data_IF_580567978340
#
_entry.id   IF_580567978340
#
_cell.length_a   1.000
_cell.length_b   1.000
_cell.length_c   1.000
_cell.angle_alpha   90.00
_cell.angle_beta   90.00
_cell.angle_gamma   90.00
#
_symmetry.space_group_name_H-M   'P 1'
#
loop_
_entity.id
_entity.type
_entity.pdbx_description
1 polymer ?
#
# COMPACT_ATOMS: atom_id res chain seq x y z
N UNK A 1 9.77 -6.26 79.75
CA UNK A 1 9.01 -6.28 78.16
C UNK A 1 8.49 -5.33 77.83
N UNK A 2 9.29 -5.50 76.46
CA UNK A 2 9.77 -4.21 75.58
C UNK A 2 8.45 -4.34 75.22
N UNK A 3 7.49 -3.21 75.05
CA UNK A 3 6.02 -2.96 74.02
C UNK A 3 6.46 -2.69 72.83
N UNK A 4 6.71 -3.64 71.93
CA UNK A 4 6.97 -2.75 70.37
C UNK A 4 5.54 -2.05 69.69
N UNK A 5 5.54 -1.10 69.93
CA UNK A 5 4.30 -0.73 69.37
C UNK A 5 4.86 -0.33 67.24
N UNK A 6 3.55 -0.92 66.95
CA UNK A 6 3.97 -0.85 65.90
C UNK A 6 3.98 0.62 65.05
N UNK A 7 5.36 1.09 64.68
CA UNK A 7 5.60 2.25 64.17
C UNK A 7 4.72 2.81 63.45
N UNK A 8 3.68 3.84 63.03
CA UNK A 8 2.83 4.52 62.44
C UNK A 8 3.37 4.12 60.94
N UNK A 9 2.72 3.33 60.56
CA UNK A 9 3.00 3.58 58.67
C UNK A 9 2.49 4.58 58.51
N UNK A 10 3.22 6.01 57.88
CA UNK A 10 3.16 7.91 57.90
C UNK A 10 2.57 6.87 56.29
N UNK A 11 1.43 7.08 55.97
CA UNK A 11 0.69 6.90 54.80
C UNK A 11 1.10 8.02 54.19
N UNK A 12 2.54 7.66 53.57
CA UNK A 12 3.31 8.60 52.43
C UNK A 12 2.02 8.74 51.68
N UNK A 13 1.41 9.83 50.91
CA UNK A 13 0.74 10.22 50.08
C UNK A 13 1.20 9.08 49.06
N UNK A 14 0.33 8.44 48.39
CA UNK A 14 0.93 8.24 47.03
C UNK A 14 0.47 8.56 45.66
N UNK A 15 1.50 9.27 45.06
CA UNK A 15 1.62 10.31 43.95
C UNK A 15 0.61 9.47 42.94
N UNK A 16 -0.49 10.20 42.35
CA UNK A 16 -1.61 9.56 41.53
C UNK A 16 -0.85 9.06 40.43
N UNK A 17 -1.00 7.80 40.20
CA UNK A 17 -0.55 6.88 38.81
C UNK A 17 -2.17 7.25 37.91
N UNK A 18 -1.50 8.01 37.24
CA UNK A 18 -2.12 7.99 35.67
C UNK A 18 -1.73 6.65 35.09
N UNK A 19 -2.27 5.54 35.49
CA UNK A 19 -2.23 4.50 34.65
C UNK A 19 -3.64 3.80 34.22
N UNK A 20 -3.45 3.99 32.89
CA UNK A 20 -4.97 3.27 32.06
C UNK A 20 -4.67 2.20 32.27
N UNK A 21 -6.18 1.39 32.79
CA UNK A 21 -6.20 0.37 33.10
C UNK A 21 -6.54 -0.59 31.79
N UNK A 22 -5.99 -1.70 31.88
CA UNK A 22 -5.38 -2.77 30.67
C UNK A 22 -6.86 -3.00 29.75
N UNK A 23 -6.73 -2.99 28.77
CA UNK A 23 -8.21 -3.08 27.84
C UNK A 23 -7.79 -4.85 27.97
N UNK A 24 -9.72 -4.96 28.83
CA UNK A 24 -10.19 -6.76 29.42
C UNK A 24 -10.17 -7.34 27.23
N UNK A 25 -10.19 -6.43 26.05
CA UNK A 25 -10.32 -7.71 25.00
C UNK A 25 -9.09 -6.55 24.17
N UNK A 26 -8.49 -8.11 23.98
CA UNK A 26 -6.99 -7.92 22.71
C UNK A 26 -7.40 -8.45 21.74
N UNK A 27 -6.76 -8.01 20.63
CA UNK A 27 -6.74 -8.41 19.04
C UNK A 27 -5.97 -9.40 19.22
N UNK A 28 -6.21 -10.53 18.83
CA UNK A 28 -5.50 -12.09 17.96
C UNK A 28 -4.52 -10.99 16.75
N UNK A 29 -3.30 -11.72 17.07
CA UNK A 29 -2.48 -11.75 15.54
C UNK A 29 -2.53 -12.60 14.42
N UNK A 30 -2.23 -12.64 13.09
CA UNK A 30 -2.53 -13.18 12.36
C UNK A 30 -2.64 -14.84 12.46
N UNK A 31 -1.52 -15.30 13.35
CA UNK A 31 -0.68 -16.19 13.77
C UNK A 31 -2.09 -17.09 14.75
N UNK A 32 -2.02 -15.77 15.76
CA UNK A 32 -2.50 -16.37 17.29
C UNK A 32 -4.18 -16.85 16.42
N UNK A 33 -4.87 -16.05 15.87
CA UNK A 33 -6.24 -15.75 15.13
C UNK A 33 -6.29 -17.31 14.27
N UNK A 34 -5.42 -17.96 13.83
CA UNK A 34 -5.25 -18.86 12.72
C UNK A 34 -5.45 -20.25 13.55
N UNK A 35 -4.66 -20.10 15.05
CA UNK A 35 -5.06 -20.97 16.06
C UNK A 35 -5.96 -20.94 16.66
N UNK A 36 -6.38 -19.66 16.75
CA UNK A 36 -7.70 -19.78 17.52
C UNK A 36 -9.24 -19.83 16.81
N UNK A 37 -9.12 -19.34 15.80
CA UNK A 37 -10.84 -19.36 15.03
C UNK A 37 -10.68 -20.12 13.77
N UNK A 38 -11.78 -21.12 13.98
CA UNK A 38 -11.81 -22.26 12.79
C UNK A 38 -11.85 -20.91 11.48
N UNK A 39 -11.57 -21.83 10.02
CA UNK A 39 -11.55 -20.82 9.04
C UNK A 39 -12.73 -20.53 8.27
N UNK A 40 -13.83 -21.32 8.68
CA UNK A 40 -15.26 -20.55 8.87
C UNK A 40 -15.44 -19.18 9.62
N UNK A 41 -15.39 -19.28 10.68
CA UNK A 41 -15.48 -18.37 11.87
C UNK A 41 -14.12 -17.27 10.92
N UNK A 42 -13.04 -17.63 10.59
CA UNK A 42 -12.32 -16.06 10.21
C UNK A 42 -12.68 -15.73 8.76
N UNK A 43 -13.44 -16.68 8.06
CA UNK A 43 -14.15 -16.04 6.87
C UNK A 43 -15.33 -15.29 6.82
N UNK A 44 -16.08 -15.87 7.79
CA UNK A 44 -17.04 -15.07 8.35
C UNK A 44 -17.09 -13.41 9.05
N UNK A 45 -15.79 -13.61 9.77
CA UNK A 45 -15.34 -12.30 10.40
C UNK A 45 -14.65 -11.23 9.08
N UNK A 46 -13.81 -12.12 8.05
CA UNK A 46 -13.09 -11.32 6.93
C UNK A 46 -14.46 -10.83 5.97
N UNK A 47 -15.24 -11.03 5.75
CA UNK A 47 -16.48 -11.05 4.74
C UNK A 47 -17.51 -9.99 5.68
N UNK A 48 -17.37 -10.21 7.05
CA UNK A 48 -17.94 -8.71 7.42
C UNK A 48 -17.24 -7.33 7.47
N UNK A 49 -16.16 -7.36 7.75
CA UNK A 49 -14.97 -6.56 8.16
C UNK A 49 -15.27 -6.01 6.58
N UNK A 50 -15.11 -6.73 5.63
CA UNK A 50 -15.21 -6.17 3.88
C UNK A 50 -16.35 -5.58 3.24
N UNK A 51 -17.57 -6.05 3.63
CA UNK A 51 -18.88 -6.06 3.72
C UNK A 51 -19.11 -4.01 4.44
N UNK A 52 -18.78 -4.26 5.29
CA UNK A 52 -18.30 -2.69 6.02
C UNK A 52 -17.91 -1.89 5.76
N UNK A 53 -16.31 -2.42 5.15
CA UNK A 53 -15.64 -1.17 4.86
C UNK A 53 -16.13 -1.10 3.01
N UNK A 54 -16.65 -1.89 2.49
CA UNK A 54 -17.26 -1.81 0.96
C UNK A 54 -18.63 -0.57 1.25
N UNK A 55 -19.15 -0.47 1.99
CA UNK A 55 -20.07 0.44 1.91
C UNK A 55 -19.82 1.78 1.53
N UNK A 56 -20.38 3.07 1.01
CA UNK A 56 -19.91 3.85 0.65
C UNK A 56 -19.64 4.75 1.61
N UNK A 57 -20.88 4.87 2.73
CA UNK A 57 -21.56 5.50 4.08
C UNK A 57 -20.01 5.16 4.84
N UNK A 58 -19.02 4.42 4.69
CA UNK A 58 -17.79 3.93 5.38
C UNK A 58 -16.57 4.85 5.43
N UNK A 59 -16.83 5.05 4.04
CA UNK A 59 -15.73 6.10 3.57
C UNK A 59 -15.68 7.57 3.33
N UNK A 60 -14.83 7.90 4.69
CA UNK A 60 -14.06 9.59 5.42
C UNK A 60 -12.59 9.71 4.68
N UNK A 61 -12.29 10.35 3.92
CA UNK A 61 -11.17 10.96 3.37
C UNK A 61 -11.18 12.71 3.76
N UNK A 62 -9.93 12.47 4.23
CA UNK A 62 -9.22 14.25 4.68
C UNK A 62 -8.15 14.97 3.70
N UNK A 63 -7.86 15.79 3.31
CA UNK A 63 -7.39 16.23 2.52
C UNK A 63 -5.66 16.04 2.80
N UNK A 64 -4.60 15.73 2.04
CA UNK A 64 -3.56 15.24 2.08
C UNK A 64 -2.60 16.24 3.30
N UNK A 65 -2.80 17.42 3.33
CA UNK A 65 -1.83 18.41 3.93
C UNK A 65 -2.42 18.25 5.21
N UNK A 66 -3.74 18.21 5.72
CA UNK A 66 -4.17 17.93 6.65
C UNK A 66 -3.81 16.69 8.00
N UNK A 67 -4.03 15.48 6.97
CA UNK A 67 -3.33 14.22 7.30
C UNK A 67 -1.93 13.88 7.53
N UNK A 68 -0.54 14.92 6.75
CA UNK A 68 0.75 15.31 6.57
C UNK A 68 1.53 16.13 7.72
N UNK A 69 0.76 16.98 7.76
CA UNK A 69 0.87 18.22 8.57
C UNK A 69 -0.09 18.45 9.93
N UNK A 70 -1.20 19.39 9.65
CA UNK A 70 -2.40 19.63 10.70
C UNK A 70 -2.16 18.37 11.55
N UNK A 71 -2.55 17.35 11.10
CA UNK A 71 -3.43 16.50 12.68
C UNK A 71 -1.89 16.04 13.72
N UNK A 72 -0.29 15.49 12.69
CA UNK A 72 0.62 15.22 13.46
C UNK A 72 1.26 16.91 14.57
N UNK A 73 1.03 17.73 14.22
CA UNK A 73 1.48 19.03 14.66
C UNK A 73 0.51 19.57 15.99
N UNK A 74 -0.49 19.44 15.55
CA UNK A 74 -2.09 19.36 16.78
C UNK A 74 -1.85 18.24 17.58
N UNK A 75 -0.90 17.28 17.32
CA UNK A 75 -1.39 16.02 18.42
C UNK A 75 -0.20 16.17 19.07
N UNK A 76 0.75 16.35 18.65
CA UNK A 76 2.47 16.86 19.12
C UNK A 76 2.23 18.27 20.60
N UNK A 77 1.46 19.20 19.91
CA UNK A 77 1.07 20.18 20.67
C UNK A 77 0.10 20.12 21.73
N UNK A 78 -0.50 18.72 21.45
CA UNK A 78 -1.81 18.30 22.84
C UNK A 78 -0.95 17.54 23.87
N UNK A 79 0.50 16.81 23.06
CA UNK A 79 0.75 15.54 24.03
C UNK A 79 1.59 16.50 24.53
N UNK A 80 2.48 17.84 24.25
CA UNK A 80 2.84 18.43 25.22
C UNK A 80 1.87 19.26 26.42
N UNK A 81 1.04 19.83 26.27
CA UNK A 81 -0.02 20.51 26.78
C UNK A 81 -0.21 19.21 28.23
N UNK A 82 -0.47 18.14 27.72
CA UNK A 82 -0.97 16.89 28.16
C UNK A 82 0.13 16.36 29.55
N UNK A 83 1.68 16.77 29.04
CA UNK A 83 2.49 16.60 29.81
C UNK A 83 2.62 17.76 30.67
N UNK A 84 2.43 18.71 30.40
CA UNK A 84 2.36 19.99 31.12
C UNK A 84 1.42 20.12 32.34
N UNK A 85 0.32 19.49 32.56
CA UNK A 85 -0.98 19.69 32.71
C UNK A 85 -0.67 18.76 33.60
N UNK A 86 -0.12 17.32 33.12
CA UNK A 86 -0.03 16.37 34.06
C UNK A 86 0.92 16.58 35.19
N UNK A 87 2.24 17.64 35.02
CA UNK A 87 3.29 17.94 36.12
C UNK A 87 2.63 18.74 37.05
N UNK A 88 1.67 19.94 36.49
CA UNK A 88 1.46 20.69 36.98
C UNK A 88 0.32 20.22 38.23
N UNK A 89 -0.67 19.25 37.96
CA UNK A 89 -1.22 18.51 38.40
C UNK A 89 -0.65 17.70 39.84
N UNK A 90 0.18 17.08 39.43
CA UNK A 90 1.51 16.36 40.25
C UNK A 90 1.89 16.97 41.29
N UNK A 91 2.54 18.59 40.87
CA UNK A 91 3.24 19.19 41.83
C UNK A 91 1.85 19.85 42.68
N UNK A 92 0.77 20.13 42.62
CA UNK A 92 -0.41 20.50 43.26
C UNK A 92 -0.95 19.44 44.09
N UNK A 93 -0.71 18.56 43.70
CA UNK A 93 -1.23 17.16 44.53
C UNK A 93 0.07 17.44 45.70
N UNK A 94 0.99 17.69 45.54
CA UNK A 94 2.42 16.93 46.60
C UNK A 94 1.87 18.28 47.49
N UNK A 95 1.83 19.48 46.83
CA UNK A 95 1.81 20.96 47.90
C UNK A 95 0.16 20.69 48.49
N UNK A 96 -0.94 19.69 48.10
CA UNK A 96 -2.50 19.84 48.83
C UNK A 96 -1.72 18.72 50.19
N UNK A 97 -0.96 17.73 49.72
CA UNK A 97 -0.87 16.30 50.84
C UNK A 97 0.07 16.89 51.69
N UNK A 98 1.35 17.95 51.25
CA UNK A 98 1.67 18.78 52.35
C UNK A 98 1.15 19.70 53.41
N UNK A 99 -0.22 20.30 53.19
CA UNK A 99 -0.95 21.44 53.56
C UNK A 99 -1.78 20.73 54.41
N UNK A 100 -1.87 19.32 54.02
CA UNK A 100 -2.73 18.58 55.02
C UNK A 100 -2.29 17.81 56.27
N UNK A 101 -0.95 17.61 55.66
CA UNK A 101 0.09 17.10 57.08
C UNK A 101 0.19 18.18 57.97
N UNK A 102 0.46 19.45 57.51
CA UNK A 102 0.77 20.51 58.37
C UNK A 102 -0.71 20.83 59.21
N UNK A 103 -2.13 20.77 58.60
CA UNK A 103 -3.40 21.02 58.92
C UNK A 103 -3.37 19.60 60.35
N UNK A 104 -2.86 18.43 60.02
CA UNK A 104 -3.04 17.63 60.92
C UNK A 104 -2.06 17.60 62.39
N UNK A 105 -0.67 17.86 62.06
CA UNK A 105 0.39 18.45 62.90
C UNK A 105 -0.13 19.56 64.14
N UNK A 106 -0.86 20.63 63.38
CA UNK A 106 -1.94 21.70 64.33
C UNK A 106 -2.72 20.86 64.90
N UNK A 107 -3.91 19.85 64.51
CA UNK A 107 -4.76 19.25 65.39
C UNK A 107 -4.16 18.36 66.58
N UNK A 108 -3.10 17.61 66.00
CA UNK A 108 -2.56 16.94 67.35
C UNK A 108 -1.88 17.73 68.86
N UNK A 109 -2.26 19.15 68.97
CA UNK A 109 -2.00 19.89 69.69
C UNK A 109 -0.15 20.18 69.92
N UNK A 110 0.43 19.24 68.98
CA UNK A 110 2.10 19.64 69.27
C UNK A 110 2.39 21.24 69.12
N UNK A 111 1.57 22.30 68.24
CA UNK A 111 1.89 23.66 68.36
C UNK A 111 0.71 23.95 68.69
N UNK A 112 0.99 25.12 69.73
CA UNK A 112 0.02 26.28 70.50
C UNK A 112 0.03 27.29 69.25
N UNK A 113 -0.87 27.36 67.79
CA UNK A 113 -0.39 27.98 66.99
C UNK A 113 -1.93 28.48 66.85
N UNK A 114 -1.98 30.32 66.59
CA UNK A 114 -3.09 31.11 66.16
C UNK A 114 -3.90 30.30 65.00
N UNK A 115 -5.37 30.15 65.90
CA UNK A 115 -6.47 29.73 65.07
C UNK A 115 -6.73 30.53 63.49
N UNK A 116 -6.27 31.66 63.58
CA UNK A 116 -6.08 31.94 62.38
C UNK A 116 -4.75 31.53 61.40
N UNK A 117 -4.17 30.98 61.48
CA UNK A 117 -3.27 30.20 60.38
C UNK A 117 -3.93 29.35 60.39
N UNK A 118 -4.61 28.30 61.05
CA UNK A 118 -5.25 27.15 60.56
C UNK A 118 -6.49 27.61 59.19
N UNK A 119 -7.13 29.00 59.55
CA UNK A 119 -8.08 29.34 58.72
C UNK A 119 -7.66 29.72 57.67
N UNK A 120 -6.11 29.96 57.00
CA UNK A 120 -5.30 30.30 56.07
C UNK A 120 -4.75 29.07 55.41
N UNK A 121 -4.36 27.74 56.24
CA UNK A 121 -4.13 26.77 55.49
C UNK A 121 -5.41 25.97 55.04
N UNK A 122 -6.72 26.21 55.54
CA UNK A 122 -8.06 25.53 55.38
C UNK A 122 -8.22 26.46 53.75
N UNK A 123 -8.13 28.00 53.69
CA UNK A 123 -8.71 28.47 52.60
C UNK A 123 -7.20 27.70 51.21
N UNK A 124 -6.50 28.10 51.68
CA UNK A 124 -5.49 27.59 50.62
C UNK A 124 -5.32 26.35 49.63
N UNK A 125 -5.84 25.28 50.73
CA UNK A 125 -6.47 23.58 50.60
C UNK A 125 -7.50 24.20 49.99
N UNK A 126 -8.55 24.59 50.27
CA UNK A 126 -9.73 24.72 48.82
C UNK A 126 -9.13 25.14 47.67
N UNK A 127 -8.51 26.11 47.62
CA UNK A 127 -7.95 26.84 46.13
C UNK A 127 -7.23 25.66 45.32
N UNK A 128 -6.12 25.07 46.08
CA UNK A 128 -5.83 23.92 45.61
C UNK A 128 -6.90 22.65 44.91
N UNK A 129 -7.41 23.16 45.76
CA UNK A 129 -8.44 21.87 45.41
C UNK A 129 -9.42 21.89 44.18
N UNK A 130 -9.86 23.04 43.98
CA UNK A 130 -10.74 23.87 42.84
C UNK A 130 -9.84 24.15 41.37
N UNK A 131 -7.85 23.66 41.72
CA UNK A 131 -7.24 24.08 40.68
C UNK A 131 -7.13 22.84 40.72
N UNK A 132 -7.03 21.85 41.00
CA UNK A 132 -6.72 20.51 40.95
C UNK A 132 -7.93 19.94 39.95
N UNK A 133 -9.33 19.98 40.70
CA UNK A 133 -10.47 19.70 39.21
C UNK A 133 -10.82 20.12 38.12
N UNK A 134 -9.79 21.59 37.76
CA UNK A 134 -9.66 21.83 36.55
C UNK A 134 -8.82 21.64 35.40
N UNK A 135 -7.56 20.93 36.33
CA UNK A 135 -6.76 20.52 35.90
C UNK A 135 -6.74 18.99 35.35
N UNK A 136 -7.58 18.53 35.81
CA UNK A 136 -8.63 17.12 35.77
C UNK A 136 -8.99 17.24 34.51
N UNK A 137 -10.01 18.55 34.55
CA UNK A 137 -10.91 18.56 33.28
C UNK A 137 -10.52 18.53 31.97
N UNK A 138 -9.12 19.62 32.12
CA UNK A 138 -7.92 20.02 31.32
C UNK A 138 -7.04 18.82 30.47
N UNK A 139 -6.94 17.63 31.50
CA UNK A 139 -6.35 16.52 31.13
C UNK A 139 -7.13 15.65 30.50
N UNK A 140 -8.69 15.48 30.78
CA UNK A 140 -9.30 14.57 29.93
C UNK A 140 -9.65 15.27 28.72
N UNK A 141 -9.89 16.33 29.16
CA UNK A 141 -10.08 17.15 27.54
C UNK A 141 -9.25 16.86 26.42
N UNK A 142 -7.69 17.04 26.47
CA UNK A 142 -6.54 16.67 25.72
C UNK A 142 -6.68 15.47 25.21
N UNK A 143 -6.95 14.37 26.44
CA UNK A 143 -6.81 12.89 26.28
C UNK A 143 -8.03 12.48 25.21
N UNK A 144 -8.98 13.11 25.21
CA UNK A 144 -10.36 12.94 24.33
C UNK A 144 -10.10 13.30 23.31
N UNK A 145 -9.62 14.34 23.05
CA UNK A 145 -8.80 15.26 21.61
C UNK A 145 -7.97 14.26 20.85
N UNK A 146 -6.69 13.94 21.63
CA UNK A 146 -5.74 13.27 21.07
C UNK A 146 -6.66 11.60 20.23
N UNK A 147 -7.13 11.25 21.35
CA UNK A 147 -7.94 10.37 20.92
C UNK A 147 -8.72 10.32 19.56
N UNK A 148 -10.18 11.59 19.51
CA UNK A 148 -10.07 11.67 18.71
C UNK A 148 -9.54 11.86 16.97
N UNK A 149 -8.41 12.46 17.25
CA UNK A 149 -7.59 12.90 16.36
C UNK A 149 -7.00 11.02 15.78
N UNK A 150 -6.34 10.49 16.49
CA UNK A 150 -6.17 9.22 16.54
C UNK A 150 -7.05 8.44 15.60
N UNK A 151 -8.34 8.18 15.86
CA UNK A 151 -9.29 7.55 15.73
C UNK A 151 -9.58 8.36 14.13
N UNK A 152 -9.82 9.85 13.94
CA UNK A 152 -9.45 10.16 12.77
C UNK A 152 -8.91 10.01 11.35
N UNK A 153 -7.23 9.58 11.93
CA UNK A 153 -6.64 9.40 11.40
C UNK A 153 -6.86 7.37 10.79
N UNK A 154 -7.15 6.75 12.03
CA UNK A 154 -6.99 5.62 11.62
C UNK A 154 -8.54 5.22 10.29
N UNK A 155 -9.77 6.06 10.73
CA UNK A 155 -10.77 6.11 9.49
C UNK A 155 -10.43 6.43 8.59
N UNK A 156 -9.72 7.44 7.96
CA UNK A 156 -8.87 7.77 6.93
C UNK A 156 -7.62 6.71 6.43
N UNK A 157 -7.15 6.58 7.04
CA UNK A 157 -6.52 5.35 6.78
C UNK A 157 -7.17 3.63 6.14
N UNK A 158 -7.84 3.44 6.62
CA UNK A 158 -9.00 2.57 6.49
C UNK A 158 -9.95 2.27 5.38
N UNK A 159 -10.71 4.03 5.58
CA UNK A 159 -10.91 4.41 4.36
C UNK A 159 -10.46 4.79 2.91
N UNK A 160 -9.00 5.00 2.84
CA UNK A 160 -8.38 5.22 1.68
C UNK A 160 -7.69 3.70 0.94
N UNK A 161 -7.30 2.43 1.89
CA UNK A 161 -7.24 1.11 1.72
C UNK A 161 -8.41 0.66 1.22
N UNK A 162 -9.95 0.93 1.58
CA UNK A 162 -10.71 0.22 1.31
C UNK A 162 -10.94 1.30 -0.43
N UNK A 163 -11.02 2.09 -0.51
CA UNK A 163 -11.18 2.46 -1.83
C UNK A 163 -9.81 2.29 -2.70
N UNK A 164 -8.36 1.83 -2.57
CA UNK A 164 -7.80 1.61 -3.40
C UNK A 164 -8.14 -0.68 -3.47
N UNK A 165 -8.96 -0.45 -2.86
CA UNK A 165 -9.11 -2.00 -3.25
C UNK A 165 -10.19 -2.27 -3.61
N UNK A 166 -11.20 -1.52 -3.91
CA UNK A 166 -12.23 -1.28 -4.99
C UNK A 166 -11.56 -0.93 -6.21
N UNK A 167 -10.50 0.35 -6.44
CA UNK A 167 -10.05 0.65 -7.50
C UNK A 167 -9.08 -0.83 -8.15
N UNK A 168 -8.27 -1.34 -7.07
CA UNK A 168 -7.79 -2.21 -7.64
C UNK A 168 -8.99 -3.67 -8.22
N UNK A 169 -9.78 -3.75 -7.73
CA UNK A 169 -10.88 -5.26 -8.45
C UNK A 169 -11.28 -4.46 -9.52
N UNK A 170 -11.74 -3.18 -9.54
CA UNK A 170 -12.26 -2.84 -10.65
C UNK A 170 -11.69 -2.82 -11.92
N UNK A 171 -10.17 -2.50 -11.60
CA UNK A 171 -9.15 -3.13 -12.26
C UNK A 171 -9.02 -4.58 -13.04
N UNK A 172 -8.54 -5.30 -12.22
CA UNK A 172 -8.93 -6.75 -11.99
C UNK A 172 -9.86 -7.10 -13.12
N UNK A 173 -11.48 -6.85 -12.62
CA UNK A 173 -12.47 -7.52 -13.60
C UNK A 173 -12.34 -6.86 -15.09
N UNK A 174 -11.43 -5.76 -15.04
CA UNK A 174 -11.36 -5.35 -15.99
C UNK A 174 -10.71 -6.00 -17.35
N UNK A 175 -9.39 -6.36 -16.58
CA UNK A 175 -8.19 -7.23 -17.14
C UNK A 175 -8.83 -8.73 -17.74
N UNK A 176 -9.91 -9.21 -16.39
CA UNK A 176 -10.34 -10.49 -16.70
C UNK A 176 -10.98 -10.63 -18.32
N UNK A 177 -12.01 -9.55 -17.96
CA UNK A 177 -12.52 -8.95 -19.12
C UNK A 177 -12.30 -9.33 -20.53
N UNK A 178 -11.06 -8.18 -20.31
CA UNK A 178 -9.99 -8.16 -21.32
C UNK A 178 -9.41 -9.46 -21.94
N UNK A 179 -8.91 -10.27 -21.12
CA UNK A 179 -8.61 -11.53 -21.39
C UNK A 179 -9.40 -12.44 -21.79
N UNK A 180 -11.06 -12.32 -21.64
CA UNK A 180 -11.92 -13.04 -21.96
C UNK A 180 -11.93 -12.66 -23.38
N UNK A 181 -12.74 -11.64 -23.97
CA UNK A 181 -12.29 -10.91 -24.84
C UNK A 181 -11.12 -11.19 -26.06
N UNK A 182 -9.91 -11.22 -25.65
CA UNK A 182 -8.99 -11.85 -26.48
C UNK A 182 -9.22 -13.31 -26.85
N UNK A 183 -9.85 -14.37 -25.85
CA UNK A 183 -9.71 -15.42 -26.10
C UNK A 183 -10.91 -15.83 -26.90
N UNK A 184 -11.97 -14.85 -26.90
CA UNK A 184 -13.30 -15.21 -27.64
C UNK A 184 -12.39 -15.04 -29.50
N UNK A 185 -11.83 -13.75 -29.58
CA UNK A 185 -10.89 -13.46 -30.89
C UNK A 185 -10.45 -14.55 -31.34
N UNK A 186 -9.16 -14.89 -30.38
CA UNK A 186 -8.65 -15.87 -30.97
C UNK A 186 -9.38 -17.52 -31.30
N UNK A 187 -10.54 -17.88 -30.60
CA UNK A 187 -11.34 -18.95 -31.10
C UNK A 187 -12.37 -18.51 -31.91
N UNK A 188 -12.53 -17.31 -32.60
CA UNK A 188 -13.10 -16.74 -33.51
C UNK A 188 -12.31 -16.75 -34.76
N UNK A 189 -10.85 -16.61 -34.83
CA UNK A 189 -9.84 -16.29 -35.43
C UNK A 189 -9.48 -17.79 -36.14
N UNK A 190 -9.72 -19.13 -35.04
CA UNK A 190 -9.35 -20.62 -35.27
C UNK A 190 -10.34 -20.94 -36.09
N UNK A 191 -11.71 -20.29 -35.67
CA UNK A 191 -13.23 -21.21 -36.41
C UNK A 191 -13.11 -20.31 -37.96
N UNK A 192 -12.52 -19.33 -37.99
CA UNK A 192 -12.50 -18.61 -39.16
C UNK A 192 -10.97 -19.37 -40.58
N UNK A 193 -10.46 -19.95 -39.94
CA UNK A 193 -8.82 -20.59 -40.22
C UNK A 193 -9.37 -22.33 -40.53
N UNK A 194 -10.04 -22.72 -39.62
CA UNK A 194 -10.80 -24.47 -40.27
C UNK A 194 -11.93 -24.14 -40.68
N UNK A 195 -12.74 -23.04 -41.10
CA UNK A 195 -13.60 -23.23 -42.31
C UNK A 195 -12.91 -22.71 -43.71
N UNK A 196 -11.89 -21.68 -43.52
CA UNK A 196 -11.20 -21.36 -45.03
C UNK A 196 -10.32 -23.05 -45.38
N UNK A 197 -9.76 -23.70 -44.38
CA UNK A 197 -8.70 -24.73 -44.96
C UNK A 197 -10.34 -25.94 -45.73
N UNK A 198 -11.21 -25.99 -44.23
CA UNK A 198 -12.46 -27.04 -45.79
C UNK A 198 -12.70 -26.09 -46.76
N UNK A 199 -12.76 -25.18 -46.66
CA UNK A 199 -13.27 -24.98 -48.23
C UNK A 199 -12.28 -24.79 -48.93
N UNK A 200 -11.01 -24.58 -49.08
CA UNK A 200 -10.02 -24.88 -49.52
C UNK A 200 -9.55 -26.53 -50.27
N UNK A 201 -10.15 -27.64 -48.75
CA UNK A 201 -10.06 -28.62 -48.91
C UNK A 201 -11.03 -29.42 -49.83
N UNK A 202 -12.28 -28.72 -49.71
CA UNK A 202 -13.58 -28.80 -50.67
C UNK A 202 -13.05 -28.73 -52.29
N UNK A 203 -12.68 -27.17 -52.20
CA UNK A 203 -12.06 -27.23 -53.72
C UNK A 203 -10.93 -27.95 -54.77
N UNK A 204 -9.73 -28.29 -53.77
CA UNK A 204 -8.96 -29.12 -54.39
C UNK A 204 -9.65 -30.35 -54.59
N UNK A 205 -10.31 -31.23 -53.74
CA UNK A 205 -11.04 -32.79 -53.96
C UNK A 205 -12.37 -32.36 -55.50
N UNK A 206 -12.79 -31.52 -55.47
CA UNK A 206 -13.94 -30.78 -56.43
C UNK A 206 -13.00 -30.56 -57.72
N UNK A 207 -11.44 -30.20 -57.96
CA UNK A 207 -11.02 -30.13 -58.94
C UNK A 207 -10.67 -31.51 -59.36
N UNK A 208 -10.27 -32.29 -58.67
CA UNK A 208 -9.62 -33.29 -58.47
C UNK A 208 -10.58 -34.60 -58.93
N UNK A 209 -11.63 -34.85 -58.60
CA UNK A 209 -13.17 -35.08 -58.98
C UNK A 209 -13.47 -34.96 -60.63
N UNK A 210 -12.97 -33.02 -61.09
CA UNK A 210 -13.35 -33.03 -62.90
C UNK A 210 -11.91 -33.58 -63.24
N UNK A 211 -10.81 -33.18 -62.60
CA UNK A 211 -9.85 -34.21 -63.42
C UNK A 211 -9.86 -35.48 -63.81
N UNK A 212 -10.40 -36.24 -62.60
CA UNK A 212 -10.56 -37.78 -63.23
C UNK A 212 -11.76 -37.83 -64.03
N UNK A 213 -13.05 -37.00 -63.88
CA UNK A 213 -14.11 -37.37 -64.87
C UNK A 213 -13.56 -36.94 -66.45
N UNK A 214 -12.64 -36.09 -66.65
CA UNK A 214 -11.90 -35.52 -67.92
C UNK A 214 -11.15 -36.74 -68.49
N UNK A 215 -10.58 -37.25 -67.40
CA UNK A 215 -9.48 -38.72 -68.08
C UNK A 215 -10.35 -39.44 -68.08
N UNK A 216 -11.90 -40.05 -67.93
CA UNK A 216 -12.55 -41.13 -67.96
C UNK A 216 -13.26 -40.94 -69.49
N UNK A 217 -13.68 -39.38 -69.98
CA UNK A 217 -14.29 -39.03 -70.98
C UNK A 217 -13.77 -39.37 -71.97
N UNK A 218 -11.73 -38.85 -72.05
CA UNK A 218 -11.11 -38.85 -73.45
C UNK A 218 -10.81 -40.29 -73.38
N UNK A 219 -10.97 -41.41 -73.78
CA UNK A 219 -10.18 -42.60 -73.25
C UNK A 219 -9.69 -42.87 -74.47
N UNK A 220 -9.09 -41.82 -75.85
CA UNK A 220 -9.06 -42.31 -76.65
C UNK A 220 -8.10 -41.73 -77.85
N UNK A 221 -7.29 -40.58 -76.70
CA UNK A 221 -6.04 -39.36 -77.77
C UNK A 221 -4.67 -39.46 -76.96
N UNK A 222 -4.30 -40.36 -76.80
CA UNK A 222 -3.18 -40.03 -76.95
C UNK A 222 -2.44 -40.03 -77.82
N UNK A 223 -1.92 -38.50 -78.07
CA UNK A 223 -0.80 -38.39 -78.44
C UNK A 223 -0.76 -36.76 -79.02
N UNK A 224 0.29 -36.05 -78.73
CA UNK A 224 -0.04 -34.40 -79.04
C UNK A 224 0.27 -33.17 -77.75
N UNK A 225 1.33 -33.21 -77.22
CA UNK A 225 2.17 -32.11 -76.73
C UNK A 225 1.22 -30.44 -77.67
N UNK A 226 0.72 -30.19 -76.94
CA UNK A 226 0.76 -28.69 -77.16
C UNK A 226 1.25 -27.67 -76.62
N UNK A 227 2.49 -26.88 -76.39
CA UNK A 227 2.27 -25.69 -75.81
C UNK A 227 1.82 -24.80 -76.58
N UNK A 228 0.31 -24.39 -76.26
CA UNK A 228 0.11 -22.92 -76.77
C UNK A 228 -0.90 -22.42 -76.08
N UNK A 229 0.21 -21.66 -75.43
CA UNK A 229 -0.27 -20.21 -74.96
C UNK A 229 -1.97 -19.90 -75.32
N UNK A 230 -2.08 -19.64 -73.58
CA UNK A 230 -3.58 -19.26 -73.13
C UNK A 230 -3.18 -17.64 -71.85
N UNK A 231 -3.27 -17.14 -72.69
CA UNK A 231 -2.57 -15.66 -72.35
C UNK A 231 -3.94 -15.51 -71.02
N UNK A 232 -3.57 -16.09 -70.15
CA UNK A 232 -4.98 -15.93 -68.62
C UNK A 232 -4.91 -14.28 -68.51
N UNK A 233 -5.82 -13.70 -68.74
CA UNK A 233 -5.90 -11.93 -68.55
C UNK A 233 -6.70 -12.45 -66.80
N UNK A 234 -5.61 -12.07 -66.34
CA UNK A 234 -5.62 -11.55 -64.81
C UNK A 234 -6.28 -10.47 -64.98
N UNK A 235 -7.68 -10.46 -65.06
CA UNK A 235 -9.04 -9.59 -64.41
C UNK A 235 -8.64 -9.41 -62.98
N UNK A 236 -7.45 -8.25 -62.60
CA UNK A 236 -7.61 -7.65 -61.37
C UNK A 236 -9.14 -6.67 -61.24
N UNK A 237 -9.80 -7.97 -60.46
CA UNK A 237 -11.42 -7.41 -60.22
C UNK A 237 -11.05 -6.75 -58.82
N UNK A 238 -10.71 -5.89 -58.62
CA UNK A 238 -11.30 -4.52 -57.01
C UNK A 238 -11.37 -5.68 -56.19
N UNK A 239 -10.40 -5.69 -55.29
CA UNK A 239 -10.42 -4.89 -54.02
C UNK A 239 -11.53 -4.14 -53.97
N UNK A 240 -12.48 -4.48 -52.93
CA UNK A 240 -13.65 -4.34 -52.26
C UNK A 240 -12.87 -4.32 -51.00
N UNK A 241 -11.59 -3.33 -50.64
CA UNK A 241 -11.34 -3.39 -49.02
C UNK A 241 -12.69 -2.71 -48.59
N UNK A 242 -13.48 -3.47 -47.88
CA UNK A 242 -14.44 -3.20 -47.14
C UNK A 242 -13.24 -2.56 -45.75
N UNK A 243 -13.52 -1.43 -46.03
CA UNK A 243 -13.13 -0.50 -45.50
C UNK A 243 -14.10 0.08 -44.27
N UNK A 244 -13.83 -0.34 -43.27
CA UNK A 244 -14.22 0.46 -41.81
C UNK A 244 -15.29 0.81 -41.57
N UNK A 245 -16.48 -0.21 -40.67
CA UNK A 245 -17.19 -0.15 -40.04
C UNK A 245 -16.14 -0.06 -38.68
N UNK A 246 -16.12 1.04 -37.95
CA UNK A 246 -16.55 1.61 -37.90
C UNK A 246 -17.34 1.92 -36.34
N UNK A 247 -17.00 0.68 -35.78
CA UNK A 247 -17.81 0.56 -34.11
C UNK A 247 -17.08 0.96 -33.13
N UNK A 248 -16.55 2.39 -33.54
CA UNK A 248 -16.90 3.05 -31.82
C UNK A 248 -17.54 2.73 -31.31
N UNK A 249 -17.71 1.84 -30.42
CA UNK A 249 -18.24 1.35 -29.66
C UNK A 249 -18.76 2.89 -28.53
N UNK A 250 -19.39 3.27 -28.79
CA UNK A 250 -20.04 4.49 -27.92
C UNK A 250 -19.64 4.31 -26.64
N UNK A 251 -18.46 4.59 -26.01
CA UNK A 251 -18.38 4.77 -24.71
C UNK A 251 -19.23 5.78 -24.28
N UNK A 252 -20.02 5.31 -23.88
CA UNK A 252 -21.03 6.00 -23.05
C UNK A 252 -20.06 6.54 -21.31
N UNK A 253 -19.64 7.81 -21.45
CA UNK A 253 -18.85 8.27 -20.38
C UNK A 253 -19.80 9.32 -19.96
N UNK A 254 -20.91 8.91 -19.45
CA UNK A 254 -21.43 10.12 -18.70
C UNK A 254 -20.45 10.29 -17.76
N UNK A 255 -20.48 11.88 -17.79
CA UNK A 255 -19.21 12.42 -16.77
C UNK A 255 -19.97 13.74 -17.06
N UNK A 256 -20.29 14.17 -15.98
CA UNK A 256 -21.16 15.47 -15.39
C UNK A 256 -21.81 16.15 -15.40
N UNK A 257 -23.13 15.98 -14.52
CA UNK A 257 -24.18 17.24 -13.83
C UNK A 257 -22.99 18.19 -13.38
N UNK A 258 -23.15 19.47 -13.94
CA UNK A 258 -22.96 20.53 -13.23
C UNK A 258 -23.92 21.58 -13.54
N UNK A 259 -24.58 22.03 -12.37
CA UNK A 259 -24.12 23.04 -11.71
C UNK A 259 -24.78 24.53 -12.41
N UNK A 260 -25.40 25.05 -12.54
CA UNK A 260 -25.96 26.42 -12.53
C UNK A 260 -26.09 26.92 -14.17
N UNK A 261 -27.41 27.37 -14.17
CA UNK A 261 -28.60 27.68 -14.91
C UNK A 261 -28.74 29.31 -13.86
N UNK A 262 -28.85 30.63 -14.57
CA UNK A 262 -28.78 31.34 -14.29
C UNK A 262 -27.81 32.22 -14.40
N UNK A 263 -27.86 34.00 -15.33
CA UNK A 263 -29.07 34.68 -15.96
C UNK A 263 -28.15 35.35 -16.56
N UNK A 264 -28.01 35.64 -17.83
CA UNK A 264 -27.61 36.91 -18.60
C UNK A 264 -28.05 36.99 -20.01
N UNK A 265 -29.18 37.49 -20.59
CA UNK A 265 -30.07 38.85 -21.29
C UNK A 265 -29.29 38.94 -22.92
N UNK A 266 -30.54 38.40 -23.64
CA UNK A 266 -30.14 39.12 -24.87
C UNK A 266 -29.91 39.71 -25.55
N UNK A 267 -29.32 39.49 -26.71
CA UNK A 267 -29.65 40.05 -27.51
C UNK A 267 -29.79 39.81 -29.43
N UNK A 268 -30.28 39.33 -30.35
CA UNK A 268 -30.67 39.44 -31.48
C UNK A 268 -30.50 38.28 -32.41
N UNK A 269 -31.78 37.85 -33.04
CA UNK A 269 -31.26 36.85 -34.16
C UNK A 269 -31.17 37.31 -35.40
N UNK A 270 -30.22 36.59 -35.99
CA UNK A 270 -29.94 36.84 -37.78
C UNK A 270 -30.02 36.06 -38.32
N UNK A 271 -30.91 35.17 -39.41
CA UNK A 271 -31.29 34.65 -40.06
C UNK A 271 -30.06 34.12 -41.19
N UNK A 272 -29.95 32.47 -41.12
CA UNK A 272 -29.77 31.79 -42.92
C UNK A 272 -28.39 32.00 -43.33
N UNK A 273 -27.51 30.65 -43.54
CA UNK A 273 -27.13 29.83 -44.52
C UNK A 273 -27.23 28.86 -43.90
N UNK A 274 -27.54 27.66 -44.27
CA UNK A 274 -27.23 25.82 -44.33
C UNK A 274 -26.06 25.86 -44.89
N UNK A 275 -25.53 25.37 -44.32
CA UNK A 275 -24.01 24.08 -45.04
C UNK A 275 -22.57 24.59 -44.31
N UNK A 276 -22.41 23.35 -43.71
CA UNK A 276 -20.99 22.89 -43.01
C UNK A 276 -21.03 23.16 -41.23
N UNK A 277 -20.81 22.72 -39.94
CA UNK A 277 -20.54 22.79 -38.98
C UNK A 277 -19.27 23.03 -39.20
N UNK A 278 -18.48 24.16 -38.24
CA UNK A 278 -16.92 24.44 -38.12
C UNK A 278 -16.08 23.35 -37.65
N UNK A 279 -14.96 22.74 -38.34
CA UNK A 279 -14.46 22.06 -37.99
C UNK A 279 -13.49 22.39 -36.50
N UNK A 280 -13.38 21.49 -35.87
CA UNK A 280 -12.67 21.49 -34.73
C UNK A 280 -10.76 21.56 -34.97
N UNK A 281 -10.77 22.86 -34.58
CA UNK A 281 -9.00 22.76 -34.98
C UNK A 281 -7.91 22.13 -34.81
N UNK A 282 -7.34 21.38 -35.89
CA UNK A 282 -6.84 19.91 -35.59
C UNK A 282 -4.98 20.67 -34.74
N UNK A 283 -4.78 19.83 -33.81
CA UNK A 283 -3.92 19.75 -32.97
C UNK A 283 -2.62 19.56 -33.95
N UNK A 284 -1.59 21.38 -34.02
CA UNK A 284 -0.42 21.08 -34.76
C UNK A 284 0.95 20.43 -33.92
N UNK A 285 1.04 19.09 -33.69
CA UNK A 285 1.82 18.64 -33.01
C UNK A 285 3.32 18.70 -34.10
N UNK A 286 3.35 19.59 -33.73
CA UNK A 286 5.18 19.76 -34.53
C UNK A 286 6.08 18.58 -33.77
N UNK A 287 6.73 18.15 -34.56
CA UNK A 287 7.79 17.14 -34.29
C UNK A 287 8.59 17.89 -34.30
N UNK A 288 9.33 18.87 -32.82
CA UNK A 288 10.56 19.35 -32.57
C UNK A 288 11.40 17.93 -33.04
N UNK A 289 12.37 18.47 -34.36
CA UNK A 289 14.02 18.21 -34.00
C UNK A 289 14.34 16.87 -33.59
N UNK A 290 14.71 16.15 -34.31
CA UNK A 290 15.48 14.68 -34.63
C UNK A 290 17.08 15.40 -34.44
N UNK A 291 17.08 15.78 -33.17
CA UNK A 291 18.74 16.20 -32.40
C UNK A 291 19.75 14.97 -32.58
N UNK A 292 20.03 14.70 -33.66
CA UNK A 292 21.44 13.31 -33.30
C UNK A 292 22.54 14.54 -33.04
N UNK A 293 22.48 14.07 -31.53
CA UNK A 293 23.95 14.54 -31.65
C UNK A 293 24.27 13.85 -29.91
N UNK A 294 25.31 13.25 -30.10
CA UNK A 294 25.96 12.47 -28.91
C UNK A 294 26.69 13.38 -27.70
N UNK A 295 25.96 13.24 -26.38
CA UNK A 295 26.72 13.47 -25.13
C UNK A 295 26.35 12.86 -23.89
N UNK A 296 27.30 11.83 -23.61
CA UNK A 296 26.86 11.20 -22.18
C UNK A 296 26.86 12.67 -21.11
N UNK A 297 25.47 12.93 -20.10
CA UNK A 297 26.01 13.08 -18.87
C UNK A 297 24.59 12.34 -18.17
N UNK A 298 25.47 11.66 -17.24
CA UNK A 298 24.30 10.83 -16.07
C UNK A 298 24.05 11.88 -15.06
N UNK A 299 22.68 11.64 -14.99
CA UNK A 299 21.92 12.40 -13.74
C UNK A 299 21.13 10.96 -13.30
N UNK A 300 21.45 10.95 -11.71
CA UNK A 300 21.05 9.26 -11.11
C UNK A 300 19.27 10.17 -10.63
N UNK A 301 18.80 9.64 -11.14
CA UNK A 301 16.88 9.67 -10.79
C UNK A 301 17.18 8.15 -9.96
N UNK A 302 17.37 7.44 -8.77
CA UNK A 302 17.25 6.04 -8.55
C UNK A 302 15.64 6.10 -8.36
N UNK A 303 15.11 5.37 -9.46
CA UNK A 303 14.04 4.53 -9.30
C UNK A 303 14.33 3.28 -9.53
N UNK A 304 13.52 2.37 -8.23
CA UNK A 304 13.56 1.28 -7.93
C UNK A 304 13.58 0.48 -9.05
N UNK A 305 14.06 -0.62 -9.77
CA UNK A 305 13.86 -1.61 -10.52
C UNK A 305 12.54 -1.92 -10.64
N UNK A 306 11.26 -2.00 -11.44
CA UNK A 306 10.11 -2.66 -11.72
C UNK A 306 10.71 -4.08 -11.76
N UNK A 307 9.79 -5.32 -11.88
CA UNK A 307 9.99 -6.74 -11.75
C UNK A 307 9.87 -6.94 -13.60
N UNK A 308 9.57 -5.81 -14.59
CA UNK A 308 9.72 -6.18 -15.75
C UNK A 308 11.33 -5.40 -16.17
N UNK A 309 11.83 -4.71 -15.56
CA UNK A 309 13.12 -4.43 -15.80
C UNK A 309 14.07 -5.62 -15.66
N UNK A 310 13.90 -6.20 -14.20
CA UNK A 310 15.17 -7.47 -14.23
C UNK A 310 14.48 -8.69 -14.88
N UNK A 311 13.61 -8.69 -15.49
CA UNK A 311 13.07 -9.54 -16.72
C UNK A 311 14.02 -9.71 -17.62
N UNK A 312 13.81 -7.93 -18.01
CA UNK A 312 14.14 -8.13 -19.68
C UNK A 312 15.88 -7.74 -19.29
N UNK A 313 16.60 -7.44 -18.25
CA UNK A 313 17.90 -7.45 -17.64
C UNK A 313 18.52 -9.03 -18.53
N UNK A 314 17.97 -9.92 -17.75
CA UNK A 314 17.78 -11.19 -17.74
C UNK A 314 17.83 -11.64 -19.14
N UNK A 315 16.86 -11.49 -20.01
CA UNK A 315 16.62 -12.03 -21.15
C UNK A 315 18.04 -11.50 -22.18
N UNK A 316 18.20 -10.18 -21.80
CA UNK A 316 19.76 -9.29 -22.28
C UNK A 316 21.03 -10.14 -22.26
N UNK A 317 21.00 -10.55 -20.86
CA UNK A 317 22.35 -11.85 -20.42
C UNK A 317 22.35 -13.13 -20.90
N UNK A 318 20.91 -14.15 -20.96
CA UNK A 318 20.44 -14.79 -21.92
C UNK A 318 20.97 -15.21 -23.36
N UNK A 319 20.97 -13.90 -23.87
CA UNK A 319 20.89 -13.74 -25.81
C UNK A 319 22.57 -13.34 -25.75
N UNK A 320 23.26 -12.63 -25.03
CA UNK A 320 24.58 -12.98 -25.18
C UNK A 320 25.81 -14.00 -24.83
N UNK A 321 24.91 -14.51 -23.93
CA UNK A 321 25.97 -16.13 -23.92
C UNK A 321 25.29 -16.93 -24.90
N UNK A 322 24.42 -17.40 -25.53
CA UNK A 322 23.85 -17.38 -26.47
C UNK A 322 24.26 -17.53 -27.93
N UNK A 323 25.09 -15.76 -27.87
CA UNK A 323 25.73 -15.42 -29.22
C UNK A 323 27.43 -16.06 -29.00
N UNK A 324 27.78 -15.90 -27.51
CA UNK A 324 28.96 -16.58 -27.61
C UNK A 324 30.13 -14.94 -26.73
N UNK A 325 28.82 -14.05 -27.28
CA UNK A 325 30.04 -12.97 -26.77
C UNK A 325 30.41 -12.33 -25.34
N UNK A 326 30.99 -12.22 -24.74
CA UNK A 326 31.55 -12.19 -23.89
C UNK A 326 31.29 -10.49 -23.19
N UNK A 327 29.58 -10.86 -22.66
CA UNK A 327 29.08 -9.40 -22.03
C UNK A 327 30.14 -8.58 -21.21
N UNK A 328 30.81 -7.22 -21.69
CA UNK A 328 31.45 -6.38 -21.68
C UNK A 328 31.19 -5.64 -19.79
N UNK A 329 31.55 -6.31 -19.03
CA UNK A 329 31.52 -6.15 -17.50
C UNK A 329 31.17 -4.74 -17.51
N UNK A 330 30.12 -3.85 -17.40
CA UNK A 330 30.05 -2.51 -17.47
C UNK A 330 29.77 -2.58 -15.79
N UNK A 331 30.86 -1.99 -15.13
CA UNK A 331 31.55 -1.63 -14.13
C UNK A 331 30.18 -1.65 -13.25
N UNK A 332 29.68 -2.75 -12.34
CA UNK A 332 29.25 -3.01 -10.96
C UNK A 332 29.50 -2.21 -9.91
N UNK A 333 28.94 -0.55 -10.10
CA UNK A 333 29.35 0.46 -9.18
C UNK A 333 28.97 -0.44 -7.64
N UNK A 334 29.96 -1.25 -6.95
CA UNK A 334 29.83 -1.53 -5.50
C UNK A 334 29.21 -0.30 -4.93
N UNK A 335 27.89 -0.80 -4.20
CA UNK A 335 27.38 -0.32 -3.27
C UNK A 335 27.40 -0.56 -1.96
N UNK A 336 28.43 0.51 -1.39
CA UNK A 336 28.79 0.20 -0.19
C UNK A 336 27.89 -0.18 0.84
N UNK A 337 28.01 -1.20 1.44
CA UNK A 337 27.02 -1.19 2.53
C UNK A 337 27.65 0.02 3.96
N UNK A 338 27.12 0.55 4.64
CA UNK A 338 26.87 1.42 5.46
C UNK A 338 27.03 0.56 6.49
N UNK A 339 28.14 0.01 7.14
CA UNK A 339 28.20 -0.81 8.64
C UNK A 339 28.73 0.59 9.40
N UNK A 340 27.66 0.90 10.62
CA UNK A 340 28.19 1.94 11.52
C UNK A 340 28.57 0.83 12.56
N UNK A 341 30.13 1.48 12.73
CA UNK A 341 30.95 0.86 13.96
C UNK A 341 31.31 1.82 14.50
N UNK A 342 30.58 1.99 15.99
CA UNK A 342 30.91 3.30 16.61
C UNK A 342 32.58 2.87 17.19
N UNK A 343 33.39 4.08 16.79
CA UNK A 343 34.57 3.93 17.49
C UNK A 343 35.12 5.31 18.04
N UNK A 344 34.70 4.69 19.92
CA UNK A 344 35.68 5.67 21.07
C UNK A 344 37.14 5.40 21.02
N UNK A 345 38.03 6.52 20.86
CA UNK A 345 39.26 6.19 20.27
C UNK A 345 39.64 7.15 21.53
N UNK A 346 40.71 6.62 22.51
CA UNK A 346 41.14 6.64 23.56
C UNK A 346 42.97 7.27 23.46
N UNK A 347 43.36 8.65 23.94
CA UNK A 347 44.67 8.92 23.97
C UNK A 347 44.34 9.49 25.46
N UNK A 348 45.32 9.04 26.19
CA UNK A 348 46.60 8.96 27.14
C UNK A 348 46.96 10.85 27.37
N UNK A 349 47.24 11.65 27.97
CA UNK A 349 47.77 11.03 29.44
C UNK A 349 47.92 12.68 29.86
N UNK A 350 49.10 12.81 31.27
CA UNK A 350 48.64 11.62 33.39
C UNK A 350 48.50 12.79 34.29
N UNK A 351 48.20 12.06 35.14
CA UNK A 351 48.53 12.79 36.93
C UNK A 351 47.40 13.57 37.06
N UNK A 352 46.95 12.72 38.76
CA UNK A 352 47.32 13.36 39.61
C UNK A 352 45.95 12.54 40.47
N UNK A 353 46.36 11.26 42.28
CA UNK A 353 45.57 10.88 42.50
C UNK A 353 46.02 11.46 43.56
N UNK A 354 45.33 11.68 44.92
CA UNK A 354 44.35 10.30 45.38
C UNK A 354 43.21 10.62 46.42
N UNK A 355 42.74 9.86 47.15
CA UNK A 355 41.69 9.13 47.38
C UNK A 355 40.25 9.28 47.84
N UNK A 356 39.26 8.36 47.78
CA UNK A 356 38.85 7.72 49.12
C UNK A 356 36.95 7.57 49.04
N UNK A 357 37.12 6.14 49.04
CA UNK A 357 35.61 5.76 49.81
C UNK A 357 34.75 5.07 48.80
N UNK A 358 34.60 3.26 48.67
CA UNK A 358 33.52 2.68 48.81
C UNK A 358 32.55 2.95 48.47
N UNK A 359 31.66 2.60 47.58
CA UNK A 359 30.30 1.39 47.93
C UNK A 359 29.86 0.37 46.81
N UNK A 360 29.83 -0.78 47.28
CA UNK A 360 29.62 -1.94 46.79
C UNK A 360 27.88 -1.61 46.39
N UNK A 361 27.31 -2.19 45.72
CA UNK A 361 26.68 -2.78 45.01
C UNK A 361 26.63 -3.77 43.76
N UNK A 362 26.39 -5.40 43.85
CA UNK A 362 26.14 -6.04 43.43
C UNK A 362 24.57 -6.04 42.64
N UNK A 363 24.48 -5.88 41.08
CA UNK A 363 23.39 -7.07 40.75
C UNK A 363 23.74 -7.76 39.57
N UNK A 364 24.09 -8.90 39.50
CA UNK A 364 23.63 -9.93 38.87
C UNK A 364 23.31 -10.12 37.46
N UNK A 365 24.41 -10.36 36.18
CA UNK A 365 24.31 -11.02 35.14
C UNK A 365 22.78 -11.75 34.86
N UNK A 366 21.91 -11.79 34.14
CA UNK A 366 21.11 -13.01 33.77
C UNK A 366 21.66 -13.00 32.35
N UNK A 367 22.60 -13.80 32.03
CA UNK A 367 22.55 -14.62 30.66
C UNK A 367 21.37 -15.22 29.92
N UNK A 368 20.53 -14.81 28.70
CA UNK A 368 19.39 -15.31 28.76
C UNK A 368 20.14 -16.26 26.92
N UNK A 369 19.65 -17.57 27.47
CA UNK A 369 20.06 -18.62 26.05
C UNK A 369 19.44 -18.27 24.95
N UNK A 370 20.21 -18.05 23.81
CA UNK A 370 19.59 -18.07 22.36
C UNK A 370 19.46 -19.39 21.74
N UNK A 371 17.89 -19.74 22.17
CA UNK A 371 17.91 -21.43 21.09
C UNK A 371 16.89 -20.51 20.27
N UNK A 372 16.88 -20.35 18.87
CA UNK A 372 15.89 -20.50 18.07
C UNK A 372 16.17 -22.04 17.61
N UNK A 373 14.87 -23.14 16.94
CA UNK A 373 15.01 -24.29 16.39
C UNK A 373 14.97 -23.51 14.58
N UNK A 374 15.83 -23.72 14.37
CA UNK A 374 16.03 -23.96 12.62
C UNK A 374 14.58 -24.94 12.32
N UNK A 375 13.53 -24.72 11.49
CA UNK A 375 12.73 -25.25 11.03
C UNK A 375 12.44 -25.91 9.99
N UNK A 376 13.08 -27.18 9.34
CA UNK A 376 13.57 -27.38 7.74
C UNK A 376 12.48 -27.40 7.30
N UNK A 377 11.14 -27.54 7.48
CA UNK A 377 10.03 -27.18 6.99
C UNK A 377 9.56 -26.57 5.36
N UNK A 378 10.58 -25.29 5.80
CA UNK A 378 10.20 -24.17 4.69
C UNK A 378 11.24 -24.90 3.66
N UNK A 379 12.38 -25.46 3.52
CA UNK A 379 13.29 -26.59 2.38
C UNK A 379 12.53 -27.24 1.76
N UNK A 380 11.90 -27.75 2.77
CA UNK A 380 11.20 -29.20 2.27
C UNK A 380 9.66 -28.56 1.50
N UNK A 381 9.20 -27.58 1.49
CA UNK A 381 8.38 -27.27 1.23
C UNK A 381 8.78 -26.64 -0.43
N UNK A 382 9.57 -25.71 -0.59
CA UNK A 382 10.88 -25.09 -1.41
C UNK A 382 10.59 -26.39 -2.55
N UNK A 383 11.15 -27.69 -1.79
CA UNK A 383 11.74 -28.42 -2.98
C UNK A 383 10.71 -29.83 -3.49
N UNK A 384 10.10 -29.38 -2.76
CA UNK A 384 8.49 -30.24 -3.26
C UNK A 384 7.63 -29.29 -4.57
N UNK A 385 7.74 -28.30 -4.39
CA UNK A 385 7.41 -26.61 -5.30
C UNK A 385 7.99 -27.35 -6.64
N UNK A 386 9.48 -27.68 -6.34
CA UNK A 386 10.17 -27.71 -7.30
C UNK A 386 10.21 -28.84 -8.12
N UNK A 387 10.13 -30.40 -7.39
CA UNK A 387 9.95 -31.40 -7.81
C UNK A 387 8.34 -31.40 -8.81
N UNK A 388 7.59 -30.73 -8.30
CA UNK A 388 6.09 -30.60 -9.36
C UNK A 388 6.30 -30.28 -10.30
N UNK A 389 7.19 -29.27 -10.28
CA UNK A 389 7.55 -28.79 -11.90
C UNK A 389 8.51 -29.22 -12.77
N UNK A 390 9.44 -29.85 -12.00
CA UNK A 390 10.25 -31.06 -13.23
C UNK A 390 9.53 -32.54 -13.33
N UNK A 391 8.25 -32.86 -12.80
CA UNK A 391 7.36 -33.52 -13.24
C UNK A 391 6.67 -33.59 -14.54
N UNK A 392 6.07 -31.96 -14.36
CA UNK A 392 5.02 -31.74 -15.42
C UNK A 392 6.28 -31.48 -16.42
N UNK A 393 7.42 -31.12 -16.48
CA UNK A 393 8.59 -30.99 -17.57
C UNK A 393 8.76 -32.18 -18.57
N UNK A 394 8.76 -33.36 -17.47
CA UNK A 394 9.15 -34.63 -18.01
C UNK A 394 7.83 -35.42 -18.58
N UNK A 395 6.99 -34.85 -18.50
CA UNK A 395 5.44 -35.29 -19.20
C UNK A 395 4.79 -34.74 -20.31
N UNK A 396 5.54 -34.18 -20.63
CA UNK A 396 5.68 -33.48 -22.36
C UNK A 396 4.27 -32.51 -22.14
N UNK A 397 3.60 -31.96 -21.24
CA UNK A 397 2.26 -31.65 -21.28
C UNK A 397 2.72 -29.35 -21.32
N UNK A 398 4.35 -29.17 -21.71
CA UNK A 398 4.11 -28.20 -21.98
C UNK A 398 4.50 -28.44 -23.35
N UNK A 399 3.70 -28.47 -24.74
CA UNK A 399 4.40 -27.99 -26.20
C UNK A 399 4.28 -26.64 -26.16
N UNK A 400 5.35 -26.16 -26.89
CA UNK A 400 5.34 -24.55 -27.06
C UNK A 400 4.21 -23.94 -28.20
#
# INVERSE_FOLDING_TARGET
MASNMPSGRRLAGASPRFQTPPLRWRGYTMDAAKWTFSSSQLQGIVSRAIRQSSEASSIRLLRLETVDKDIPEELHRLEMQRTDVKTRYKMLTRRRTSLLATLTNLLDGTDQEDPTYALRIVENLKDISIELDRLAEDLHSADEQIAQLNSLRDVHSASALAMALRKLNTSFLKQIAAGEALRQQVAELQAERDEAWHQAVDAATAYDDLNERMEIQSPGSATHSSKRSSRVLASKKSSIRVSKAGLRSSSRRSSVSSVNAQRNSSTMPSVAMDGIPPVPPIPRRRPEDIRTDLQSRTSALSTTPTSDSRALDRAQEELYDMLGIPVPESNRSRRSHSVVMSAASDSENPRFSPPLASVQRRRSDVSRPSSLPLNPTLSEALNAITSDVAILATLGLIDD
#
